data_IF_725001818459
#
_entry.id   IF_725001818459
#
_cell.length_a   1.000
_cell.length_b   1.000
_cell.length_c   1.000
_cell.angle_alpha   90.00
_cell.angle_beta   90.00
_cell.angle_gamma   90.00
#
_symmetry.space_group_name_H-M   'P 1'
#
loop_
_entity.id
_entity.type
_entity.pdbx_description
1 polymer ?
#
# COMPACT_ATOMS: atom_id res chain seq x y z
N UNK A 1 4.76 7.29 13.26
CA UNK A 1 3.69 6.80 12.79
C UNK A 1 3.37 5.45 13.27
N UNK A 2 2.18 5.15 13.49
CA UNK A 2 1.56 4.16 14.07
C UNK A 2 0.34 3.68 13.76
N UNK A 3 0.75 1.97 13.53
CA UNK A 3 -0.67 1.20 12.61
C UNK A 3 -1.45 0.36 13.43
N UNK A 4 -1.96 0.57 13.46
CA UNK A 4 -2.75 -0.32 14.50
C UNK A 4 -4.53 -1.07 14.18
N UNK A 5 -5.20 -1.86 14.88
CA UNK A 5 -6.77 -2.23 15.19
C UNK A 5 -7.74 -0.89 15.32
N UNK A 6 -8.51 -1.12 15.08
CA UNK A 6 -9.56 -0.25 15.66
C UNK A 6 -9.63 -0.05 17.32
N UNK A 7 -9.28 -1.36 17.74
CA UNK A 7 -9.56 -1.94 19.19
C UNK A 7 -8.79 -0.72 20.43
N UNK A 8 -7.27 -0.75 19.44
CA UNK A 8 -6.17 0.01 20.25
C UNK A 8 -5.77 1.59 19.87
N UNK A 9 -6.73 2.12 18.92
CA UNK A 9 -6.48 3.32 18.03
C UNK A 9 -6.94 4.65 19.26
N UNK A 10 -7.66 4.41 20.25
CA UNK A 10 -8.38 5.22 20.76
C UNK A 10 -7.53 5.26 22.13
N UNK A 11 -6.69 4.48 22.75
CA UNK A 11 -5.29 4.25 23.09
C UNK A 11 -4.25 5.14 22.79
N UNK A 12 -3.73 4.85 21.84
CA UNK A 12 -2.50 5.26 21.01
C UNK A 12 -2.75 6.60 20.83
N UNK A 13 -3.97 7.05 20.61
CA UNK A 13 -4.31 8.57 20.28
C UNK A 13 -4.29 9.64 21.23
N UNK A 14 -4.77 9.10 22.62
CA UNK A 14 -4.29 9.34 23.96
C UNK A 14 -2.89 9.93 24.15
N UNK A 15 -2.00 9.06 23.74
CA UNK A 15 -0.59 8.79 23.82
C UNK A 15 -0.35 10.38 22.95
N UNK A 16 -0.52 9.94 21.29
CA UNK A 16 0.09 10.43 20.61
C UNK A 16 -0.73 12.27 20.74
N UNK A 17 -1.28 12.77 20.80
CA UNK A 17 -2.62 13.80 21.80
C UNK A 17 -1.70 14.54 22.39
N UNK A 18 -1.07 13.34 24.18
CA UNK A 18 -0.18 14.21 24.89
C UNK A 18 0.81 14.50 24.36
N UNK A 19 2.01 13.55 23.28
CA UNK A 19 3.14 13.48 22.94
C UNK A 19 3.45 14.35 21.96
N UNK A 20 2.59 14.52 20.86
CA UNK A 20 2.70 15.61 19.58
C UNK A 20 1.35 15.92 19.61
N UNK A 21 1.84 17.09 18.92
CA UNK A 21 0.51 18.36 18.72
C UNK A 21 -0.78 18.09 18.42
N UNK A 22 -1.47 19.71 18.14
CA UNK A 22 -2.98 19.19 18.05
C UNK A 22 -3.11 18.16 16.36
N UNK A 23 -1.99 18.09 15.95
CA UNK A 23 -2.22 18.18 14.42
C UNK A 23 -2.38 16.27 14.22
N UNK A 24 -2.53 15.63 15.54
CA UNK A 24 -2.63 14.23 14.65
C UNK A 24 -3.95 14.22 14.17
N UNK A 25 -3.41 13.25 13.10
CA UNK A 25 -4.62 12.76 12.32
C UNK A 25 -4.73 10.63 12.30
N UNK A 26 -5.74 10.74 12.40
CA UNK A 26 -6.21 9.71 12.45
C UNK A 26 -6.62 8.80 10.65
N UNK A 27 -6.15 8.13 9.78
CA UNK A 27 -6.34 7.78 8.52
C UNK A 27 -6.94 6.40 8.48
N UNK A 28 -7.94 6.13 8.18
CA UNK A 28 -8.64 4.49 8.02
C UNK A 28 -8.05 3.97 7.03
N UNK A 29 -7.89 2.84 7.07
CA UNK A 29 -7.42 1.78 5.75
C UNK A 29 -8.41 0.56 6.28
N UNK A 30 -8.57 -0.34 5.29
CA UNK A 30 -8.93 -2.07 4.60
C UNK A 30 -7.62 -2.76 4.32
N UNK A 31 -7.38 -3.14 5.23
CA UNK A 31 -6.58 -4.68 4.87
C UNK A 31 -7.51 -5.72 4.12
N UNK A 32 -7.30 -5.68 2.84
CA UNK A 32 -8.47 -6.62 1.92
C UNK A 32 -7.48 -7.72 1.47
N UNK A 33 -8.44 -8.87 1.50
CA UNK A 33 -7.82 -10.14 0.23
C UNK A 33 -8.79 -10.14 -0.68
N UNK A 34 -9.10 -9.90 -1.81
CA UNK A 34 -9.46 -10.40 -3.13
C UNK A 34 -8.82 -11.39 -3.69
N UNK A 35 -10.44 -11.58 -4.74
CA UNK A 35 -10.08 -12.37 -5.60
C UNK A 35 -10.68 -11.90 -7.19
N UNK A 36 -9.59 -12.55 -7.91
CA UNK A 36 -11.18 -12.68 -9.56
C UNK A 36 -10.48 -13.17 -10.01
N UNK A 37 -11.07 -13.72 -11.30
CA UNK A 37 -11.45 -14.75 -12.67
C UNK A 37 -10.65 -14.21 -13.59
N UNK A 38 -10.31 -13.01 -13.61
CA UNK A 38 -9.87 -12.31 -14.78
C UNK A 38 -8.47 -12.42 -15.18
N UNK A 39 -8.28 -12.35 -16.82
CA UNK A 39 -6.61 -12.67 -16.54
C UNK A 39 -6.06 -11.21 -17.18
N UNK A 40 -5.37 -10.11 -17.13
CA UNK A 40 -4.84 -9.24 -17.20
C UNK A 40 -3.07 -9.21 -17.43
N UNK A 41 -2.52 -9.32 -18.67
CA UNK A 41 -1.41 -8.80 -18.97
C UNK A 41 -0.81 -7.79 -18.28
N UNK A 42 0.40 -7.70 -17.38
CA UNK A 42 1.04 -6.29 -16.88
C UNK A 42 2.93 -6.65 -17.40
N UNK A 43 3.28 -5.20 -17.46
CA UNK A 43 4.96 -5.63 -17.84
C UNK A 43 5.38 -5.19 -16.32
N UNK A 44 6.61 -6.05 -16.32
CA UNK A 44 7.89 -6.00 -15.17
C UNK A 44 8.64 -5.45 -15.93
N UNK A 45 9.47 -4.53 -14.98
CA UNK A 45 10.24 -3.61 -15.10
C UNK A 45 11.15 -4.22 -14.29
N UNK A 46 12.96 -3.97 -14.58
CA UNK A 46 14.08 -4.30 -14.17
C UNK A 46 14.20 -3.26 -12.88
N UNK A 47 14.51 -4.02 -11.83
CA UNK A 47 14.48 -3.18 -10.29
C UNK A 47 15.93 -2.26 -10.19
N UNK A 48 17.04 -2.15 -11.06
CA UNK A 48 18.08 -1.80 -11.22
C UNK A 48 18.07 -0.31 -11.74
N UNK A 49 16.25 -0.42 -12.54
CA UNK A 49 15.61 1.20 -12.81
C UNK A 49 15.24 1.97 -12.06
N UNK A 50 15.02 1.44 -11.29
CA UNK A 50 14.19 2.36 -9.98
C UNK A 50 14.49 3.73 -10.03
N UNK A 51 15.89 3.95 -9.76
CA UNK A 51 16.28 5.37 -9.72
C UNK A 51 15.78 6.19 -10.50
N UNK A 52 15.77 5.56 -11.43
CA UNK A 52 15.24 6.60 -12.73
C UNK A 52 13.73 6.85 -12.74
N UNK A 53 12.96 6.28 -11.80
CA UNK A 53 11.81 6.37 -12.12
C UNK A 53 11.41 7.36 -10.83
N UNK A 54 10.39 7.75 -11.22
CA UNK A 54 9.61 9.10 -9.82
C UNK A 54 9.22 8.10 -9.15
N UNK A 55 9.67 7.43 -8.33
CA UNK A 55 8.76 6.12 -7.49
C UNK A 55 9.14 6.77 -5.87
N UNK A 56 8.14 8.02 -5.26
CA UNK A 56 8.29 7.74 -3.98
C UNK A 56 6.96 7.78 -3.10
N UNK A 57 7.31 7.71 -1.97
CA UNK A 57 6.30 7.55 -1.36
C UNK A 57 5.70 8.94 -0.62
N UNK A 58 4.59 9.07 -0.53
CA UNK A 58 3.77 10.54 -0.21
C UNK A 58 4.02 11.35 1.03
N UNK A 59 5.63 10.43 2.24
CA UNK A 59 6.00 11.02 2.70
C UNK A 59 7.27 11.83 2.30
N UNK A 60 8.02 11.56 1.19
CA UNK A 60 8.87 12.23 0.36
C UNK A 60 10.18 11.68 0.31
N UNK A 61 10.06 10.00 0.73
CA UNK A 61 11.26 8.95 0.52
C UNK A 61 11.26 8.58 -0.60
N UNK A 62 12.31 8.68 -1.60
CA UNK A 62 12.62 8.09 -2.55
C UNK A 62 12.70 6.09 -2.56
N UNK A 63 12.20 5.96 -3.44
CA UNK A 63 12.10 4.35 -3.50
C UNK A 63 13.63 3.97 -3.94
N UNK A 64 14.57 3.45 -3.44
CA UNK A 64 15.94 3.30 -3.95
C UNK A 64 16.34 1.42 -4.00
N UNK A 65 17.68 1.42 -4.29
CA UNK A 65 18.15 0.31 -4.12
C UNK A 65 17.67 -0.58 -2.84
N UNK A 66 18.10 0.46 -1.78
CA UNK A 66 18.36 0.02 -0.46
C UNK A 66 17.04 -0.88 -0.26
N UNK A 67 16.03 -0.12 -0.43
CA UNK A 67 14.47 -0.16 0.18
C UNK A 67 13.97 -2.12 -0.77
N UNK A 68 14.41 -1.67 -2.30
CA UNK A 68 14.36 -3.30 -2.54
C UNK A 68 14.92 -4.05 -2.16
N UNK A 69 15.82 -4.10 -1.82
CA UNK A 69 16.74 -5.35 -1.16
C UNK A 69 16.34 -5.69 -0.05
N UNK A 70 15.61 -4.72 1.09
CA UNK A 70 15.24 -5.18 2.11
C UNK A 70 13.93 -5.52 2.06
N UNK A 71 13.22 -5.62 0.54
CA UNK A 71 11.63 -5.66 0.47
C UNK A 71 12.25 -7.39 -0.35
N UNK A 72 12.68 -7.67 -1.29
CA UNK A 72 13.57 -9.15 -1.13
C UNK A 72 13.72 -10.12 -0.40
N UNK A 73 14.61 -9.30 0.68
CA UNK A 73 14.98 -10.03 1.95
C UNK A 73 13.92 -10.46 3.09
N UNK A 74 12.92 -9.75 2.72
CA UNK A 74 11.33 -10.44 3.36
C UNK A 74 11.11 -11.90 3.56
N UNK A 75 11.35 -13.03 3.92
CA UNK A 75 11.06 -13.93 4.25
C UNK A 75 9.40 -14.89 3.76
N UNK A 76 8.96 -13.63 3.96
CA UNK A 76 7.27 -14.03 3.39
C UNK A 76 7.16 -14.21 2.27
N UNK A 77 7.97 -13.55 1.45
CA UNK A 77 8.13 -13.47 -0.52
C UNK A 77 9.08 -14.12 -1.08
N UNK A 78 8.17 -15.49 -1.59
CA UNK A 78 8.90 -16.20 -2.40
C UNK A 78 9.68 -15.24 -3.87
N UNK A 79 8.93 -14.37 -4.19
CA UNK A 79 9.62 -13.25 -4.97
C UNK A 79 8.67 -11.73 -4.89
N UNK A 80 9.65 -11.35 -5.12
CA UNK A 80 8.86 -9.72 -5.41
C UNK A 80 8.78 -9.04 -6.96
N UNK A 81 8.29 -8.54 -7.25
CA UNK A 81 7.74 -8.34 -8.26
C UNK A 81 7.65 -6.71 -8.05
N UNK A 82 8.33 -6.29 -9.89
CA UNK A 82 8.21 -4.84 -10.11
C UNK A 82 7.38 -4.43 -11.22
N UNK A 83 6.51 -3.97 -11.41
CA UNK A 83 5.38 -3.60 -12.25
C UNK A 83 5.11 -2.68 -13.36
N UNK A 84 4.61 -2.20 -14.17
CA UNK A 84 4.41 -0.92 -14.77
C UNK A 84 3.63 -0.94 -15.74
N UNK A 85 3.42 -0.10 -15.84
CA UNK A 85 2.23 0.50 -17.59
C UNK A 85 2.76 1.83 -18.24
N UNK A 86 3.95 2.40 -17.18
CA UNK A 86 4.88 3.24 -17.82
C UNK A 86 4.06 4.61 -17.59
N UNK A 87 2.55 4.54 -16.71
CA UNK A 87 1.98 5.81 -16.01
C UNK A 87 2.05 5.38 -14.47
N UNK A 88 1.72 3.96 -13.91
CA UNK A 88 1.67 3.44 -12.65
C UNK A 88 2.75 2.43 -12.64
N UNK A 89 3.63 2.19 -11.08
CA UNK A 89 4.01 1.57 -10.57
C UNK A 89 3.86 1.07 -9.26
N UNK A 90 4.14 -0.61 -9.08
CA UNK A 90 3.95 -1.10 -8.23
C UNK A 90 5.05 -2.34 -7.61
N UNK A 91 4.76 -2.89 -6.65
CA UNK A 91 5.39 -3.58 -6.18
C UNK A 91 4.91 -4.55 -5.45
N UNK A 92 4.97 -6.11 -5.89
CA UNK A 92 4.40 -7.03 -5.49
C UNK A 92 5.23 -8.06 -4.60
N UNK A 93 4.47 -8.66 -3.85
CA UNK A 93 5.04 -9.92 -3.13
C UNK A 93 4.89 -10.75 -3.57
N UNK A 94 5.07 -11.96 -3.92
CA UNK A 94 4.42 -12.79 -4.54
C UNK A 94 4.58 -13.83 -2.88
N UNK A 95 3.60 -14.51 -2.60
CA UNK A 95 3.62 -15.84 -1.49
C UNK A 95 3.21 -17.26 -2.04
N UNK A 96 3.19 -18.17 -1.19
CA UNK A 96 2.99 -19.51 -1.70
C UNK A 96 1.31 -19.17 -2.19
N UNK A 97 0.51 -18.43 -0.92
CA UNK A 97 -1.01 -18.66 -1.52
C UNK A 97 -1.84 -17.42 -1.97
N UNK A 98 -0.91 -15.82 -2.10
CA UNK A 98 -0.67 -14.86 -2.81
C UNK A 98 -0.11 -13.93 -3.19
N UNK A 99 -0.53 -12.84 -3.97
CA UNK A 99 0.44 -11.67 -3.98
C UNK A 99 0.04 -10.55 -2.95
N UNK A 100 0.83 -9.64 -2.97
CA UNK A 100 0.12 -8.90 -1.89
C UNK A 100 1.04 -7.82 -2.52
N UNK A 101 0.36 -6.41 -2.52
CA UNK A 101 0.87 -5.10 -3.42
C UNK A 101 1.65 -4.61 -2.39
N UNK A 102 2.76 -4.79 -1.96
CA UNK A 102 3.61 -4.00 -1.26
C UNK A 102 3.64 -2.46 -1.02
N UNK A 103 3.99 -1.71 -2.52
CA UNK A 103 3.87 -0.78 -2.67
C UNK A 103 3.50 0.37 -4.26
N UNK A 104 3.47 1.25 -4.16
CA UNK A 104 2.88 1.72 -5.38
C UNK A 104 2.76 3.45 -5.09
N UNK A 105 2.94 4.04 -6.94
CA UNK A 105 3.46 5.04 -7.52
C UNK A 105 2.26 6.17 -6.92
N UNK A 106 0.86 5.99 -7.04
CA UNK A 106 0.09 6.68 -7.48
C UNK A 106 -1.03 5.95 -6.41
N UNK A 107 -1.70 6.44 -5.20
CA UNK A 107 -2.33 6.06 -4.00
C UNK A 107 -3.86 6.61 -4.22
N UNK A 108 -4.12 6.58 -6.06
CA UNK A 108 -5.46 7.45 -6.27
C UNK A 108 -5.99 5.87 -6.43
N UNK A 109 -7.62 6.36 -6.87
CA UNK A 109 -8.11 4.48 -6.54
C UNK A 109 -8.15 4.76 -8.43
N UNK A 110 -7.63 5.25 -9.09
CA UNK A 110 -6.83 4.72 -10.55
C UNK A 110 -6.02 3.83 -10.02
N UNK A 111 -4.86 3.87 -9.30
CA UNK A 111 -3.32 3.55 -9.12
C UNK A 111 -3.92 2.01 -8.56
N UNK A 112 -4.57 2.26 -7.34
CA UNK A 112 -5.17 0.95 -7.30
C UNK A 112 -5.91 0.12 -7.89
N UNK A 113 -6.81 0.44 -8.28
CA UNK A 113 -7.50 0.03 -9.76
C UNK A 113 -6.42 -0.88 -10.53
N UNK A 114 -5.73 -0.35 -11.30
CA UNK A 114 -4.37 -0.45 -11.90
C UNK A 114 -3.72 -1.77 -11.15
N UNK A 115 -3.14 -1.37 -10.10
CA UNK A 115 -2.23 -2.39 -9.38
C UNK A 115 -2.72 -3.51 -8.92
N UNK A 116 -3.98 -3.71 -8.38
CA UNK A 116 -4.88 -4.80 -8.10
C UNK A 116 -5.34 -5.86 -9.41
N UNK A 117 -5.30 -4.72 -10.81
CA UNK A 117 -5.68 -5.66 -11.77
C UNK A 117 -4.01 -6.30 -12.50
N UNK A 118 -3.27 -5.44 -12.38
CA UNK A 118 -1.95 -6.20 -12.85
C UNK A 118 -1.65 -7.34 -12.20
N UNK A 119 -1.85 -7.38 -10.55
CA UNK A 119 -1.36 -8.54 -9.47
C UNK A 119 -2.57 -9.70 -9.90
N UNK A 120 -3.56 -9.48 -10.55
CA UNK A 120 -4.00 -11.06 -11.28
C UNK A 120 -3.45 -11.38 -12.06
N UNK A 121 -2.29 -11.06 -12.96
CA UNK A 121 -1.42 -11.88 -14.16
C UNK A 121 -0.71 -13.23 -12.91
N UNK A 122 -0.48 -13.07 -11.53
CA UNK A 122 0.36 -13.56 -11.11
C UNK A 122 -0.25 -14.15 -9.67
N UNK A 123 -1.51 -14.23 -9.25
CA UNK A 123 -2.34 -15.01 -8.79
C UNK A 123 -4.10 -14.64 -8.30
N UNK A 124 -4.84 -15.49 -8.36
CA UNK A 124 -6.33 -15.74 -8.08
C UNK A 124 -6.54 -14.91 -7.27
N UNK A 125 -5.72 -14.82 -5.90
CA UNK A 125 -5.98 -14.34 -4.62
C UNK A 125 -4.81 -13.24 -4.75
N UNK A 126 -5.34 -12.29 -3.66
CA UNK A 126 -4.20 -10.77 -3.73
C UNK A 126 -4.43 -9.54 -2.49
N UNK A 127 -3.55 -10.13 -1.80
CA UNK A 127 -3.99 -8.98 -0.61
C UNK A 127 -3.57 -7.36 -0.64
N UNK A 128 -3.79 -6.52 -0.98
CA UNK A 128 -4.18 -4.78 -0.71
C UNK A 128 -4.07 -4.15 0.82
N UNK A 129 -3.97 -3.01 0.91
CA UNK A 129 -4.02 -2.21 2.15
C UNK A 129 -4.56 -0.97 0.72
N UNK A 130 -5.87 -0.98 1.30
CA UNK A 130 -6.74 0.59 1.11
C UNK A 130 -7.68 1.49 1.56
N UNK A 131 -7.71 2.57 1.28
CA UNK A 131 -8.27 3.51 2.34
C UNK A 131 -9.95 3.09 2.24
N UNK A 132 -10.57 3.25 3.66
CA UNK A 132 -11.72 2.76 3.55
C UNK A 132 -12.66 3.20 2.74
N UNK A 133 -12.45 4.90 2.24
CA UNK A 133 -13.38 5.82 1.69
C UNK A 133 -13.17 5.01 -0.16
N UNK A 134 -11.95 4.60 -0.04
CA UNK A 134 -11.94 3.93 -1.56
C UNK A 134 -11.97 2.76 -2.20
N UNK A 135 -12.28 1.84 -1.06
CA UNK A 135 -12.43 0.34 -1.03
C UNK A 135 -14.11 -0.05 -1.71
N UNK A 136 -15.03 0.73 -2.02
CA UNK A 136 -16.23 0.26 -2.55
C UNK A 136 -16.11 0.35 -4.19
N UNK A 137 -14.94 1.94 -4.25
CA UNK A 137 -15.20 2.21 -5.90
C UNK A 137 -13.88 1.30 -6.66
N UNK A 138 -13.16 0.75 -5.91
CA UNK A 138 -11.62 0.17 -6.11
C UNK A 138 -12.31 -1.84 -6.16
N UNK A 139 -12.77 -2.20 -5.38
CA UNK A 139 -13.36 -3.40 -5.80
C UNK A 139 -14.43 -3.65 -6.43
N UNK A 140 -15.36 -2.63 -6.91
CA UNK A 140 -16.39 -2.29 -8.50
C UNK A 140 -15.42 -2.08 -9.63
N UNK A 141 -14.50 -1.25 -9.57
CA UNK A 141 -13.93 -0.83 -10.82
C UNK A 141 -13.10 -2.43 -11.17
N UNK A 142 -12.19 -3.29 -10.27
CA UNK A 142 -11.32 -4.36 -10.74
C UNK A 142 -12.58 -5.48 -10.39
N UNK A 143 -13.77 -5.34 -10.40
CA UNK A 143 -14.63 -6.83 -10.26
C UNK A 143 -14.24 -7.96 -9.17
N UNK A 144 -13.93 -7.70 -8.15
CA UNK A 144 -13.12 -8.26 -7.04
C UNK A 144 -14.41 -8.46 -6.48
N UNK A 145 -13.98 -10.04 -5.86
CA UNK A 145 -14.61 -10.75 -4.62
C UNK A 145 -14.00 -10.42 -3.30
N UNK A 146 -14.73 -9.96 -2.55
CA UNK A 146 -14.04 -9.61 -1.31
C UNK A 146 -13.98 -10.83 -0.53
N UNK A 147 -12.88 -11.94 -0.27
CA UNK A 147 -12.85 -12.79 1.15
C UNK A 147 -12.59 -12.86 2.12
N UNK A 148 -11.55 -11.38 2.79
CA UNK A 148 -11.78 -10.78 3.87
C UNK A 148 -11.24 -9.70 3.62
N UNK A 149 -11.81 -8.77 4.85
CA UNK A 149 -11.78 -7.63 5.43
C UNK A 149 -10.78 -7.29 6.57
N UNK A 150 -10.00 -6.50 6.93
CA UNK A 150 -9.95 -5.88 8.56
C UNK A 150 -9.65 -4.73 8.00
N UNK A 151 -10.32 -3.60 9.11
CA UNK A 151 -10.55 -2.21 9.48
C UNK A 151 -8.61 -2.24 10.00
N UNK A 152 -7.74 -1.47 9.65
CA UNK A 152 -6.43 -0.61 10.17
C UNK A 152 -6.48 0.14 9.93
N UNK A 153 -5.73 1.12 11.40
CA UNK A 153 -5.52 2.86 11.35
C UNK A 153 -4.12 3.15 11.43
N UNK A 154 -3.80 4.46 10.55
CA UNK A 154 -2.85 4.72 10.60
C UNK A 154 -2.81 6.32 11.39
N UNK A 155 -1.99 6.63 12.31
CA UNK A 155 -2.38 7.51 13.19
C UNK A 155 -0.54 7.95 12.67
N UNK A 156 -0.97 9.66 12.62
CA UNK A 156 -0.24 10.43 11.98
C UNK A 156 0.10 11.46 13.26
N UNK A 157 1.23 11.58 13.64
CA UNK A 157 1.22 13.12 14.41
C UNK A 157 2.75 13.71 14.02
N UNK A 158 2.33 15.38 13.95
CA UNK A 158 3.55 16.20 13.57
C UNK A 158 4.10 16.65 14.13
N UNK A 159 5.42 16.88 14.02
CA UNK A 159 6.09 17.55 15.29
C UNK A 159 5.97 18.98 14.94
N UNK A 160 6.23 19.51 13.07
CA UNK A 160 5.95 20.71 12.88
C UNK A 160 4.95 20.21 11.98
N UNK A 161 3.93 21.56 12.00
CA UNK A 161 2.99 22.14 10.49
C UNK A 161 3.72 21.48 9.62
N UNK A 162 3.61 20.66 8.89
CA UNK A 162 3.56 20.22 7.25
C UNK A 162 2.23 20.02 6.49
N UNK A 163 2.84 20.80 5.15
CA UNK A 163 1.17 20.34 4.04
C UNK A 163 1.83 19.60 3.53
N UNK A 164 1.19 18.18 4.44
CA UNK A 164 1.20 16.78 3.27
C UNK A 164 -0.15 16.34 3.20
N UNK A 165 -0.34 15.88 1.73
CA UNK A 165 -1.64 15.28 1.20
C UNK A 165 -2.02 13.99 2.14
N UNK A 166 -3.14 14.27 2.95
CA UNK A 166 -3.12 13.52 4.09
C UNK A 166 -4.40 12.70 3.37
N UNK A 167 -5.21 12.96 2.20
CA UNK A 167 -5.84 12.36 1.50
C UNK A 167 -5.48 11.01 0.65
N UNK A 168 -4.33 11.44 0.12
CA UNK A 168 -3.36 10.78 -1.00
C UNK A 168 -2.60 10.22 -0.27
N UNK A 169 -2.16 10.25 1.36
CA UNK A 169 -1.24 9.36 2.10
C UNK A 169 -1.58 7.82 1.49
N UNK A 170 -0.31 7.50 1.38
CA UNK A 170 -0.25 5.79 1.26
C UNK A 170 1.14 6.04 1.62
N UNK A 171 1.42 4.52 2.58
CA UNK A 171 2.95 4.05 2.89
C UNK A 171 2.88 2.83 2.82
N UNK A 172 3.74 2.45 2.45
CA UNK A 172 4.40 0.84 1.62
C UNK A 172 4.43 0.28 3.23
N UNK A 173 4.41 -1.12 2.33
CA UNK A 173 4.73 -2.52 3.88
C UNK A 173 5.85 -2.02 4.59
N UNK A 174 6.93 -1.89 4.22
CA UNK A 174 8.28 -1.58 5.13
C UNK A 174 8.02 -0.44 5.82
N UNK A 175 7.44 0.58 5.30
CA UNK A 175 6.65 2.26 6.41
C UNK A 175 5.66 1.98 7.59
N UNK A 176 5.23 0.78 7.17
CA UNK A 176 4.18 0.10 8.61
C UNK A 176 4.43 -0.44 9.20
N UNK A 177 6.15 -1.32 9.71
CA UNK A 177 6.23 -2.07 10.68
C UNK A 177 7.34 -0.54 11.13
#
# INVERSE_FOLDING_TARGET
MCFSDDRKIQTYEMIYKRYFTKNTEVINYLELTLSSNQMVRCDEFDKLNIENIPFEHTLGRKRDLQYINYLEANPLYKKVRYITDGKFYAVIGESESCCEILDLSSPTVEGFSWAIKATMAFSSYYKVLVRKEHFKTITSLTNSTVFYSKPINLLLGFYTNKDIDTQNLWVGRIDRR
#
